data_IF_432300549232
#
_entry.id   IF_432300549232
#
_cell.length_a   1.000
_cell.length_b   1.000
_cell.length_c   1.000
_cell.angle_alpha   90.00
_cell.angle_beta   90.00
_cell.angle_gamma   90.00
#
_symmetry.space_group_name_H-M   'P 1'
#
loop_
_entity.id
_entity.type
_entity.pdbx_description
1 polymer ?
#
# COMPACT_ATOMS: atom_id res chain seq x y z
N UNK A 1 -0.71 3.89 -15.50
CA UNK A 1 0.29 3.67 -14.85
C UNK A 1 -0.07 2.12 -14.49
N UNK A 2 1.48 1.76 -13.69
CA UNK A 2 1.52 0.20 -13.92
C UNK A 2 2.12 0.34 -12.34
N UNK A 3 1.59 -0.57 -11.55
CA UNK A 3 2.20 -0.71 -9.88
C UNK A 3 2.44 -2.14 -9.86
N UNK A 4 3.46 -2.10 -9.07
CA UNK A 4 4.14 -3.89 -8.77
C UNK A 4 3.77 -3.85 -7.63
N UNK A 5 3.32 -4.58 -7.02
CA UNK A 5 2.88 -5.45 -5.81
C UNK A 5 4.31 -6.37 -5.36
N UNK A 6 4.74 -6.60 -4.29
CA UNK A 6 5.53 -7.73 -3.47
C UNK A 6 4.98 -8.45 -2.55
N UNK A 7 5.61 -9.39 -2.59
CA UNK A 7 5.36 -10.80 -1.88
C UNK A 7 4.54 -9.84 -0.45
N UNK A 8 5.06 -9.13 0.16
CA UNK A 8 4.74 -8.10 1.50
C UNK A 8 3.24 -7.58 1.10
N UNK A 9 3.04 -6.90 0.21
CA UNK A 9 1.77 -6.22 -0.45
C UNK A 9 0.59 -7.47 -0.33
N UNK A 10 1.12 -8.72 -0.90
CA UNK A 10 0.01 -9.96 -1.16
C UNK A 10 -0.23 -10.52 -0.04
N UNK A 11 0.86 -10.69 0.89
CA UNK A 11 0.23 -11.23 2.53
C UNK A 11 -0.39 -10.04 3.57
N UNK A 12 -0.08 -9.27 3.10
CA UNK A 12 -0.37 -7.91 3.70
C UNK A 12 -2.46 -8.22 3.49
N UNK A 13 -2.66 -8.27 2.35
CA UNK A 13 -3.67 -8.55 1.39
C UNK A 13 -4.80 -9.84 2.29
N UNK A 14 -4.12 -10.33 2.53
CA UNK A 14 -4.61 -11.75 2.78
C UNK A 14 -4.56 -12.04 4.42
N UNK A 15 -4.13 -10.88 5.19
CA UNK A 15 -4.00 -11.57 6.54
C UNK A 15 -3.58 -10.15 7.18
N UNK A 16 -4.91 -9.35 7.44
CA UNK A 16 -5.42 -8.41 8.06
C UNK A 16 -4.63 -8.18 9.78
N UNK A 17 -4.08 -9.55 10.42
CA UNK A 17 -3.15 -9.36 11.36
C UNK A 17 -1.84 -8.55 11.41
N UNK A 18 -1.94 -8.47 9.82
CA UNK A 18 -0.49 -8.10 9.83
C UNK A 18 -0.28 -6.43 10.14
N UNK A 19 1.23 -6.34 10.46
CA UNK A 19 1.64 -4.67 11.22
C UNK A 19 1.01 -3.75 9.96
N UNK A 20 1.27 -4.53 8.48
CA UNK A 20 0.92 -3.22 7.76
C UNK A 20 -0.26 -3.50 7.00
N UNK A 21 -0.99 -4.26 7.48
CA UNK A 21 -2.53 -4.56 6.32
C UNK A 21 -2.98 -3.62 6.03
N UNK A 22 -3.66 -2.90 7.06
CA UNK A 22 -4.53 -1.66 6.59
C UNK A 22 -4.09 -0.75 6.13
N UNK A 23 -2.77 -0.47 5.97
CA UNK A 23 -2.10 0.85 4.92
C UNK A 23 -2.26 -0.22 3.69
N UNK A 24 -1.60 -1.31 3.39
CA UNK A 24 -1.72 -2.17 2.53
C UNK A 24 -3.26 -2.45 1.38
N UNK A 25 -3.54 -2.56 2.34
CA UNK A 25 -5.32 -2.71 1.65
C UNK A 25 -6.06 -1.12 1.38
N UNK A 26 -5.86 -0.44 2.16
CA UNK A 26 -5.80 1.22 1.75
C UNK A 26 -5.31 1.70 0.34
N UNK A 27 -4.18 1.45 0.48
CA UNK A 27 -3.26 1.41 -1.03
C UNK A 27 -4.25 0.55 -2.53
N UNK A 28 -4.63 -0.15 -1.76
CA UNK A 28 -5.09 -1.41 -3.18
C UNK A 28 -6.60 -0.83 -3.59
N UNK A 29 -7.60 -0.71 -2.43
CA UNK A 29 -8.57 0.22 -2.55
C UNK A 29 -8.21 1.37 -3.40
N UNK A 30 -7.61 2.06 -3.01
CA UNK A 30 -7.32 3.49 -3.77
C UNK A 30 -7.01 2.93 -4.97
N UNK A 31 -5.87 2.21 -5.39
CA UNK A 31 -4.97 1.79 -7.03
C UNK A 31 -6.82 1.05 -7.80
N UNK A 32 -7.08 0.13 -7.31
CA UNK A 32 -8.13 -0.67 -8.09
C UNK A 32 -9.31 0.28 -8.45
N UNK A 33 -9.53 1.37 -8.11
CA UNK A 33 -11.03 2.10 -8.04
C UNK A 33 -10.48 3.70 -8.97
N UNK A 34 -9.33 3.43 -9.65
CA UNK A 34 -8.63 4.20 -10.81
C UNK A 34 -9.03 3.09 -12.15
N UNK A 35 -9.58 3.80 -13.29
CA UNK A 35 -9.81 3.05 -14.20
C UNK A 35 -8.55 2.78 -15.17
N UNK A 36 -7.27 4.14 -14.54
CA UNK A 36 -6.36 3.84 -15.58
C UNK A 36 -5.30 2.95 -14.97
N UNK A 37 -4.90 2.19 -13.61
CA UNK A 37 -4.21 1.19 -13.45
C UNK A 37 -3.81 0.35 -13.50
N UNK A 38 -2.75 -0.18 -14.12
CA UNK A 38 -3.17 -1.74 -13.58
C UNK A 38 -1.69 -2.51 -12.37
N UNK A 39 -2.73 -3.26 -11.81
CA UNK A 39 -1.85 -3.96 -10.89
C UNK A 39 -1.10 -5.09 -10.91
N UNK A 40 0.22 -5.50 -10.80
CA UNK A 40 1.30 -6.78 -11.60
C UNK A 40 1.65 -6.77 -9.81
N UNK A 41 1.75 -8.31 -10.09
CA UNK A 41 2.66 -9.30 -9.50
C UNK A 41 4.00 -10.13 -9.91
N UNK A 42 4.31 -11.49 -9.51
CA UNK A 42 4.90 -12.70 -9.99
C UNK A 42 4.49 -13.55 -9.64
N UNK A 43 4.74 -15.16 -10.58
CA UNK A 43 4.29 -15.96 -10.31
C UNK A 43 5.09 -16.46 -9.01
N UNK A 44 6.44 -16.03 -8.91
CA UNK A 44 7.34 -16.36 -7.60
C UNK A 44 6.26 -15.31 -6.43
N UNK A 45 6.15 -14.63 -6.48
CA UNK A 45 5.67 -13.85 -5.16
C UNK A 45 4.30 -14.69 -4.67
N UNK A 46 3.16 -14.98 -5.70
CA UNK A 46 2.50 -16.10 -5.45
C UNK A 46 2.84 -17.20 -4.71
N UNK A 47 3.89 -18.08 -5.30
CA UNK A 47 4.40 -19.20 -4.92
C UNK A 47 4.94 -18.83 -3.71
N UNK A 48 5.75 -17.91 -3.14
CA UNK A 48 6.22 -17.27 -1.75
C UNK A 48 5.05 -16.93 -0.60
N UNK A 49 3.95 -15.92 -0.94
CA UNK A 49 2.68 -16.05 -0.55
C UNK A 49 1.88 -17.17 -0.30
N UNK A 50 2.05 -18.19 -1.06
CA UNK A 50 1.35 -19.68 -0.53
C UNK A 50 2.05 -20.62 0.15
N UNK A 51 3.28 -20.63 -0.16
CA UNK A 51 4.24 -20.82 0.97
C UNK A 51 4.45 -20.30 2.63
N UNK A 52 4.20 -19.33 2.61
CA UNK A 52 4.02 -18.45 4.27
C UNK A 52 2.59 -19.01 4.79
N UNK A 53 1.55 -19.39 3.96
CA UNK A 53 0.06 -19.11 4.65
C UNK A 53 0.02 -20.81 4.95
N UNK A 54 0.88 -21.64 4.34
CA UNK A 54 0.63 -23.16 4.55
C UNK A 54 0.23 -23.21 6.22
N UNK A 55 1.11 -22.47 6.62
CA UNK A 55 0.93 -22.87 8.28
C UNK A 55 -0.77 -22.43 9.26
N UNK A 56 -1.84 -21.47 8.18
CA UNK A 56 -2.23 -20.84 8.56
C UNK A 56 -3.91 -21.59 8.07
N UNK A 57 -3.89 -21.33 6.67
CA UNK A 57 -4.91 -22.43 5.96
C UNK A 57 -4.67 -23.18 4.92
N UNK A 58 -5.58 -24.10 4.79
CA UNK A 58 -5.89 -25.24 3.80
C UNK A 58 -5.35 -24.78 2.58
N UNK A 59 -4.80 -25.47 1.87
CA UNK A 59 -4.08 -25.37 0.67
C UNK A 59 -5.98 -25.04 -0.45
N UNK A 60 -6.63 -25.48 -0.08
CA UNK A 60 -8.16 -25.00 -0.74
C UNK A 60 -8.28 -22.84 -0.53
N UNK A 61 -8.31 -23.42 0.55
CA UNK A 61 -8.56 -21.76 1.04
C UNK A 61 -7.31 -21.09 0.42
N UNK A 62 -6.22 -21.16 0.41
CA UNK A 62 -4.87 -20.65 0.06
C UNK A 62 -5.21 -20.42 -1.61
N UNK A 63 -5.62 -21.48 -2.26
CA UNK A 63 -5.96 -21.19 -3.67
C UNK A 63 -7.29 -20.84 -4.15
N UNK A 64 -8.35 -20.46 -3.06
CA UNK A 64 -9.33 -19.73 -3.23
C UNK A 64 -9.20 -17.82 -3.28
N UNK A 65 -8.35 -18.21 -2.23
CA UNK A 65 -7.61 -16.48 -1.70
C UNK A 65 -6.85 -15.91 -2.21
N UNK A 66 -6.08 -16.62 -3.18
CA UNK A 66 -4.89 -16.77 -4.81
C UNK A 66 -5.95 -16.41 -5.87
N UNK A 67 -6.63 -16.96 -6.13
CA UNK A 67 -7.81 -16.80 -7.09
C UNK A 67 -8.79 -15.36 -7.34
N UNK A 68 -8.62 -15.11 -6.08
CA UNK A 68 -9.51 -14.07 -5.38
C UNK A 68 -8.82 -12.93 -5.86
N UNK A 69 -7.54 -12.48 -5.61
CA UNK A 69 -6.77 -11.40 -6.04
C UNK A 69 -5.98 -11.34 -7.11
N UNK A 70 -6.06 -12.67 -7.65
CA UNK A 70 -5.86 -12.66 -9.27
C UNK A 70 -6.74 -11.91 -9.87
N UNK A 71 -7.56 -12.10 -9.66
CA UNK A 71 -8.86 -11.34 -10.40
C UNK A 71 -8.52 -9.89 -11.24
N UNK A 72 -7.66 -9.08 -9.92
CA UNK A 72 -7.38 -7.51 -10.05
C UNK A 72 -5.79 -7.55 -10.34
N UNK A 73 -5.06 -8.58 -10.31
CA UNK A 73 -3.59 -8.45 -10.26
C UNK A 73 -3.16 -9.10 -11.37
N UNK A 74 -2.51 -8.66 -12.06
CA UNK A 74 -1.79 -9.56 -13.24
C UNK A 74 -0.63 -9.76 -12.37
N UNK A 75 -0.56 -11.56 -13.11
CA UNK A 75 0.78 -11.75 -13.11
C UNK A 75 1.87 -11.58 -14.21
N UNK A 76 2.95 -11.09 -13.82
CA UNK A 76 4.49 -11.20 -14.53
C UNK A 76 4.92 -12.03 -14.63
N UNK A 77 5.32 -12.91 -15.73
CA UNK A 77 6.39 -13.40 -16.40
C UNK A 77 7.42 -13.34 -16.06
N UNK A 78 8.83 -14.23 -15.41
CA UNK A 78 10.20 -13.74 -15.81
C UNK A 78 11.20 -14.08 -17.44
N UNK A 79 11.03 -13.61 -18.05
CA UNK A 79 11.74 -14.22 -19.55
C UNK A 79 12.60 -14.42 -19.21
N UNK A 80 13.11 -15.17 -20.20
CA UNK A 80 14.48 -16.21 -20.56
C UNK A 80 15.35 -15.18 -20.50
N UNK A 81 15.70 -13.83 -20.97
CA UNK A 81 16.29 -12.51 -21.31
C UNK A 81 16.57 -12.15 -20.28
N UNK A 82 15.57 -11.47 -19.12
CA UNK A 82 15.62 -11.10 -17.63
C UNK A 82 16.65 -12.08 -16.98
N UNK A 83 16.82 -13.73 -17.27
CA UNK A 83 17.62 -14.55 -16.46
C UNK A 83 18.82 -14.52 -16.90
N UNK A 84 19.16 -13.93 -18.72
CA UNK A 84 20.16 -14.22 -18.86
C UNK A 84 21.12 -12.60 -19.15
N UNK A 85 20.23 -11.87 -18.36
CA UNK A 85 20.76 -10.31 -18.58
C UNK A 85 21.24 -10.11 -17.54
N UNK A 86 20.56 -10.91 -15.97
CA UNK A 86 20.72 -10.48 -14.56
C UNK A 86 22.01 -10.77 -14.12
N UNK A 87 22.82 -11.09 -14.69
CA UNK A 87 24.39 -11.00 -14.30
C UNK A 87 25.32 -9.97 -14.54
N UNK A 88 24.50 -9.28 -15.41
CA UNK A 88 25.24 -8.16 -16.12
C UNK A 88 24.74 -7.13 -14.98
N UNK A 89 23.89 -7.00 -14.36
CA UNK A 89 23.34 -6.00 -13.37
C UNK A 89 23.43 -6.25 -12.05
N UNK A 90 24.09 -7.26 -11.23
CA UNK A 90 24.68 -7.73 -10.56
C UNK A 90 25.30 -6.64 -9.41
N UNK A 91 26.66 -6.08 -10.31
CA UNK A 91 26.95 -5.10 -9.45
C UNK A 91 26.25 -3.52 -10.19
N UNK A 92 25.85 -3.62 -10.62
CA UNK A 92 25.06 -2.16 -10.87
C UNK A 92 24.09 -1.85 -9.82
N UNK A 93 23.39 -2.66 -9.64
CA UNK A 93 21.91 -2.52 -8.42
C UNK A 93 22.54 -3.10 -7.10
N UNK A 94 23.87 -3.98 -7.70
CA UNK A 94 24.36 -4.15 -5.85
C UNK A 94 23.46 -4.99 -5.03
N UNK A 95 22.43 -5.90 -5.61
CA UNK A 95 21.58 -6.42 -4.74
C UNK A 95 22.16 -7.85 -4.63
N UNK A 96 22.08 -8.82 -3.60
CA UNK A 96 22.96 -10.11 -3.62
C UNK A 96 21.97 -10.77 -3.53
N UNK A 97 20.69 -10.58 -3.12
CA UNK A 97 19.31 -12.00 -3.60
C UNK A 97 19.46 -12.01 -5.41
N UNK A 98 19.66 -12.83 -5.88
CA UNK A 98 18.87 -13.19 -7.31
C UNK A 98 17.83 -13.01 -7.48
N UNK A 99 17.26 -13.86 -6.53
CA UNK A 99 15.57 -13.63 -6.87
C UNK A 99 15.16 -11.79 -6.95
N UNK A 100 15.30 -11.04 -5.76
CA UNK A 100 15.09 -9.83 -5.87
C UNK A 100 16.04 -9.02 -7.15
N UNK A 101 16.69 -9.57 -7.78
CA UNK A 101 17.63 -8.94 -8.75
C UNK A 101 17.13 -9.41 -9.99
N UNK A 102 16.23 -10.87 -10.36
CA UNK A 102 15.34 -11.17 -11.43
C UNK A 102 13.85 -10.23 -11.29
N UNK A 103 13.44 -10.16 -10.47
CA UNK A 103 12.43 -9.72 -9.68
C UNK A 103 12.40 -8.18 -10.35
N UNK A 104 13.58 -7.24 -10.05
CA UNK A 104 13.77 -5.71 -10.48
C UNK A 104 13.33 -5.83 -12.11
N UNK A 105 14.06 -6.95 -12.11
CA UNK A 105 15.03 -6.60 -14.19
C UNK A 105 12.86 -7.07 -14.89
N UNK A 106 12.69 -7.56 -14.13
CA UNK A 106 10.79 -8.30 -14.85
C UNK A 106 10.49 -6.78 -14.66
N UNK A 107 10.12 -6.53 -13.48
CA UNK A 107 9.62 -5.34 -13.51
C UNK A 107 10.14 -3.84 -14.55
N UNK A 108 11.49 -3.84 -14.67
CA UNK A 108 11.74 -2.66 -15.53
C UNK A 108 11.38 -3.12 -17.33
N UNK A 109 11.70 -4.20 -17.38
CA UNK A 109 11.57 -5.06 -18.40
C UNK A 109 9.56 -4.93 -18.59
N UNK A 110 9.10 -4.99 -17.63
CA UNK A 110 7.60 -4.40 -18.38
C UNK A 110 7.42 -3.49 -18.20
N UNK A 111 8.55 -2.02 -17.72
CA UNK A 111 8.19 -0.63 -17.84
C UNK A 111 7.27 -0.56 -16.58
N UNK A 112 7.61 -1.13 -15.42
CA UNK A 112 6.29 -0.80 -14.21
C UNK A 112 6.83 1.05 -13.85
N UNK A 113 6.10 1.77 -13.25
CA UNK A 113 5.95 3.14 -13.06
C UNK A 113 6.43 3.04 -11.16
N UNK A 114 5.83 1.74 -10.64
CA UNK A 114 5.64 2.19 -9.15
C UNK A 114 5.94 0.41 -8.87
N UNK A 115 7.17 0.51 -7.67
CA UNK A 115 7.14 -1.08 -7.62
C UNK A 115 7.25 -0.68 -5.89
N UNK A 116 6.23 -1.43 -5.23
CA UNK A 116 6.18 -1.40 -3.57
C UNK A 116 6.44 -2.43 -2.95
N UNK A 117 7.58 -2.14 -2.15
CA UNK A 117 7.78 -3.68 -1.38
C UNK A 117 8.25 -2.80 -0.18
N UNK A 118 8.87 -3.80 1.02
CA UNK A 118 9.50 -3.13 2.18
C UNK A 118 10.93 -3.76 2.15
N UNK A 119 11.17 -4.50 1.17
CA UNK A 119 12.66 -4.79 1.54
C UNK A 119 13.86 -4.00 0.98
N UNK A 120 14.37 -4.16 2.24
CA UNK A 120 15.59 -3.06 2.18
C UNK A 120 16.39 -2.73 1.21
N UNK A 121 17.05 -3.79 0.90
CA UNK A 121 17.81 -4.05 -0.34
C UNK A 121 17.42 -3.16 -1.51
N UNK A 122 16.03 -3.72 -2.11
CA UNK A 122 15.57 -3.17 -2.89
C UNK A 122 15.05 -1.46 -2.74
N UNK A 123 14.65 -0.76 -1.34
CA UNK A 123 14.59 0.42 -0.86
C UNK A 123 15.81 1.18 -0.97
N UNK A 124 17.32 0.51 -0.67
CA UNK A 124 18.55 1.10 -1.11
C UNK A 124 19.06 1.59 -1.65
N UNK A 125 18.83 0.84 -3.04
CA UNK A 125 18.84 0.78 -4.14
C UNK A 125 19.24 2.48 -4.58
N UNK A 126 20.16 2.99 -5.44
CA UNK A 126 20.23 4.14 -5.80
C UNK A 126 19.78 4.94 -6.64
N UNK A 127 18.77 6.39 -6.10
CA UNK A 127 18.07 6.39 -6.80
C UNK A 127 18.27 7.33 -8.51
N UNK A 128 19.78 7.92 -8.59
CA UNK A 128 19.46 8.37 -9.79
C UNK A 128 19.30 7.22 -11.01
N UNK A 129 19.92 5.88 -11.08
CA UNK A 129 19.63 4.52 -11.34
C UNK A 129 18.35 4.45 -11.52
N UNK A 130 17.43 4.41 -10.23
CA UNK A 130 15.86 4.39 -10.84
C UNK A 130 15.37 5.38 -12.06
N UNK A 131 15.84 6.94 -11.39
CA UNK A 131 15.32 8.29 -12.33
C UNK A 131 15.26 7.33 -13.82
N UNK A 132 17.02 7.37 -14.12
CA UNK A 132 16.81 6.54 -15.40
C UNK A 132 15.94 6.06 -15.89
N UNK A 133 15.83 4.80 -15.04
CA UNK A 133 14.64 3.74 -15.76
C UNK A 133 13.21 4.01 -16.16
N UNK A 134 12.99 5.30 -15.11
CA UNK A 134 11.52 5.86 -14.90
C UNK A 134 10.76 4.98 -13.87
N UNK A 135 11.53 4.51 -12.57
CA UNK A 135 10.90 3.55 -11.95
C UNK A 135 10.95 4.02 -10.61
N UNK A 136 10.37 4.17 -9.64
CA UNK A 136 9.99 4.80 -8.02
C UNK A 136 9.96 2.92 -7.20
N UNK A 137 10.77 3.01 -6.65
CA UNK A 137 10.72 1.65 -5.37
C UNK A 137 10.30 2.85 -4.22
N UNK A 138 8.89 2.48 -3.78
CA UNK A 138 8.19 2.91 -2.50
C UNK A 138 7.99 1.53 -1.21
N UNK A 139 8.42 1.88 -0.39
CA UNK A 139 7.72 1.79 1.11
C UNK A 139 6.62 1.90 0.92
N UNK A 140 5.86 0.62 1.77
CA UNK A 140 4.18 0.62 1.98
C UNK A 140 3.88 1.88 2.90
N UNK A 141 4.76 2.33 3.75
CA UNK A 141 4.40 3.65 4.19
C UNK A 141 4.69 4.83 3.12
N UNK A 142 5.15 4.78 2.48
CA UNK A 142 5.56 6.06 1.69
C UNK A 142 4.18 6.04 0.16
N UNK A 143 4.19 4.74 -0.13
CA UNK A 143 2.75 4.26 -1.07
C UNK A 143 1.98 4.79 -0.54
N UNK A 144 1.45 4.71 0.70
CA UNK A 144 0.04 4.55 1.63
C UNK A 144 0.15 7.03 1.79
N UNK A 145 1.44 7.46 2.01
CA UNK A 145 1.28 8.65 2.08
C UNK A 145 0.60 9.16 0.41
N UNK A 146 1.67 9.00 -0.50
CA UNK A 146 1.14 8.98 -2.17
C UNK A 146 -0.14 8.56 -2.30
N UNK A 147 -0.57 7.64 -2.38
CA UNK A 147 -1.98 7.21 -2.67
C UNK A 147 -3.32 7.55 -1.69
N UNK A 148 -2.86 7.35 -0.38
CA UNK A 148 -3.93 7.99 0.53
C UNK A 148 -4.28 8.57 1.48
N UNK A 149 -2.77 9.53 2.01
CA UNK A 149 -2.94 10.98 2.13
C UNK A 149 -3.00 11.66 0.76
N UNK A 150 -4.87 12.26 0.92
CA UNK A 150 -5.27 13.64 0.17
C UNK A 150 -4.31 14.70 1.08
N UNK A 151 -3.30 15.16 0.20
CA UNK A 151 -2.56 16.16 0.31
C UNK A 151 -3.61 17.20 0.27
N UNK A 152 -4.81 17.37 0.86
CA UNK A 152 -5.96 18.66 0.73
C UNK A 152 -5.37 19.05 1.89
N UNK A 153 -4.40 20.27 1.70
CA UNK A 153 -4.14 21.50 2.28
C UNK A 153 -5.51 21.38 3.59
N UNK A 154 -5.31 21.14 4.56
CA UNK A 154 -5.74 21.16 5.59
C UNK A 154 -6.48 22.73 5.63
N UNK A 155 -7.56 22.86 5.57
CA UNK A 155 -8.30 24.24 5.48
C UNK A 155 -8.19 25.03 6.69
N UNK A 156 -8.07 26.33 6.76
CA UNK A 156 -8.13 26.67 8.11
C UNK A 156 -8.78 26.51 9.78
N UNK A 157 -10.30 26.71 8.47
CA UNK A 157 -11.75 26.00 9.58
C UNK A 157 -11.38 24.42 9.74
N UNK A 158 -10.82 23.64 9.17
CA UNK A 158 -10.94 22.11 9.69
C UNK A 158 -9.42 21.92 10.83
N UNK A 159 -7.97 22.77 11.10
CA UNK A 159 -7.77 23.26 12.06
C UNK A 159 -7.95 23.70 12.89
N UNK A 160 -8.83 24.63 13.06
CA UNK A 160 -9.57 25.34 13.63
C UNK A 160 -10.27 24.77 14.62
N UNK A 161 -11.42 23.71 13.52
CA UNK A 161 -12.11 22.87 14.53
C UNK A 161 -12.12 21.30 15.21
N UNK A 162 -10.43 21.21 14.44
CA UNK A 162 -9.86 19.97 15.61
C UNK A 162 -9.00 20.93 16.84
N UNK A 163 -8.55 22.00 16.88
CA UNK A 163 -8.41 22.55 18.24
C UNK A 163 -9.32 22.85 18.92
N UNK A 164 -10.20 23.17 18.23
CA UNK A 164 -11.82 23.58 19.47
C UNK A 164 -12.31 21.99 20.07
N UNK A 165 -12.28 20.89 19.53
CA UNK A 165 -12.68 19.59 19.83
C UNK A 165 -11.35 19.14 20.91
N UNK A 166 -10.00 19.40 20.55
CA UNK A 166 -8.83 18.64 20.85
C UNK A 166 -8.91 19.70 22.36
N UNK A 167 -9.30 20.65 22.17
CA UNK A 167 -9.36 21.67 23.61
C UNK A 167 -10.48 21.38 24.53
N UNK A 168 -11.53 21.04 23.97
CA UNK A 168 -12.89 20.31 25.00
C UNK A 168 -12.44 19.13 25.49
N UNK A 169 -11.94 17.77 24.97
CA UNK A 169 -11.37 16.99 25.40
C UNK A 169 -10.05 16.56 26.77
N UNK A 170 -9.15 17.37 26.21
CA UNK A 170 -7.89 17.26 26.56
C UNK A 170 -7.54 18.56 27.54
N UNK A 171 -8.56 19.73 27.25
CA UNK A 171 -7.77 21.06 27.94
C UNK A 171 -6.83 21.69 27.18
N UNK A 172 -6.83 23.06 27.29
CA UNK A 172 -5.97 24.34 26.79
C UNK A 172 -4.76 23.76 26.78
N UNK A 173 -3.64 23.95 25.45
CA UNK A 173 -2.27 23.92 25.87
C UNK A 173 -1.81 23.12 25.03
N UNK A 174 -2.15 21.50 24.84
CA UNK A 174 -1.55 20.51 24.31
C UNK A 174 -1.07 20.55 23.09
N UNK A 175 -2.93 20.76 21.93
CA UNK A 175 -2.32 20.97 20.94
C UNK A 175 -1.40 21.75 20.12
N UNK A 176 -1.12 22.96 21.07
CA UNK A 176 0.06 23.99 20.27
C UNK A 176 1.56 23.47 20.57
N UNK A 177 1.64 22.44 21.36
CA UNK A 177 2.77 22.05 21.61
C UNK A 177 3.44 20.71 20.49
N UNK A 178 2.27 20.77 19.89
CA UNK A 178 2.44 18.98 19.03
C UNK A 178 3.71 20.11 17.54
N UNK A 179 4.47 18.88 16.65
CA UNK A 179 4.87 19.35 15.71
C UNK A 179 3.60 19.12 14.60
N UNK A 180 4.16 19.56 13.36
CA UNK A 180 3.22 19.82 12.59
C UNK A 180 2.55 18.08 12.36
N UNK A 181 3.73 17.18 11.87
CA UNK A 181 3.18 15.85 12.03
C UNK A 181 2.54 15.17 12.75
N UNK A 182 2.29 15.63 13.60
CA UNK A 182 1.53 15.33 15.12
C UNK A 182 0.40 15.66 15.10
N UNK A 183 0.08 17.01 14.62
CA UNK A 183 -1.04 17.57 14.01
C UNK A 183 -1.75 17.29 13.18
N UNK A 184 -1.18 16.55 11.99
CA UNK A 184 -2.13 16.28 10.78
C UNK A 184 -2.87 15.06 10.95
N UNK A 185 -2.04 14.43 11.56
CA UNK A 185 -2.21 12.54 12.30
C UNK A 185 -3.22 13.10 12.98
N UNK A 186 -3.53 13.60 14.25
CA UNK A 186 -4.54 14.03 14.76
C UNK A 186 -5.48 14.47 14.43
N UNK A 187 -5.80 15.68 13.33
CA UNK A 187 -6.46 16.01 12.47
C UNK A 187 -6.82 14.69 11.72
N UNK A 188 -6.26 14.11 11.20
CA UNK A 188 -6.53 12.77 10.16
C UNK A 188 -7.42 11.53 11.01
N UNK A 189 -7.02 11.09 12.38
CA UNK A 189 -7.83 10.58 13.65
C UNK A 189 -9.32 11.58 13.90
N UNK A 190 -9.38 12.63 13.78
CA UNK A 190 -10.51 13.33 13.90
C UNK A 190 -11.97 13.80 12.77
N UNK A 191 -11.18 13.29 12.08
CA UNK A 191 -11.85 13.49 10.20
C UNK A 191 -12.48 11.79 10.67
N UNK A 192 -11.36 10.69 10.97
CA UNK A 192 -12.16 9.52 10.92
C UNK A 192 -13.20 8.88 11.63
N UNK A 193 -12.99 9.59 13.38
CA UNK A 193 -13.98 9.54 14.09
C UNK A 193 -15.41 10.14 13.19
N UNK A 194 -14.89 11.21 12.70
CA UNK A 194 -16.39 12.24 12.53
C UNK A 194 -17.36 11.36 11.19
N UNK A 195 -16.38 10.76 9.91
CA UNK A 195 -17.39 9.62 9.44
C UNK A 195 -17.66 8.73 9.94
N UNK A 196 -17.64 8.18 10.89
CA UNK A 196 -17.42 6.41 11.33
C UNK A 196 -18.77 7.34 12.75
N UNK A 197 -18.95 7.97 12.88
CA UNK A 197 -20.53 8.73 13.86
C UNK A 197 -21.45 9.37 12.75
N UNK A 198 -20.85 9.74 11.40
CA UNK A 198 -21.91 9.79 10.63
C UNK A 198 -22.73 8.70 10.18
N UNK A 199 -22.58 7.36 10.19
CA UNK A 199 -22.61 6.12 9.25
C UNK A 199 -24.10 5.79 10.56
N UNK A 200 -23.56 5.79 11.60
CA UNK A 200 -24.53 5.53 12.92
C UNK A 200 -25.95 6.46 13.27
N UNK A 201 -26.03 7.71 12.24
CA UNK A 201 -27.31 8.63 12.41
C UNK A 201 -27.64 8.24 11.47
N UNK A 202 -27.62 7.35 10.26
CA UNK A 202 -28.65 7.52 8.90
C UNK A 202 -29.29 5.83 9.35
N UNK A 203 -29.68 5.32 10.28
CA UNK A 203 -30.56 4.32 10.46
C UNK A 203 -31.14 4.20 11.27
N UNK A 204 -31.77 5.26 11.94
CA UNK A 204 -33.29 5.27 12.96
C UNK A 204 -34.40 6.11 12.10
N UNK A 205 -33.94 6.37 10.84
CA UNK A 205 -35.56 7.37 10.20
C UNK A 205 -36.18 6.30 9.12
N UNK A 206 -35.42 5.13 8.96
CA UNK A 206 -36.50 4.27 7.67
C UNK A 206 -37.03 3.32 8.60
N UNK A 207 -37.81 3.22 9.81
CA UNK A 207 -38.40 2.61 10.51
C UNK A 207 -39.94 3.14 10.69
N UNK A 208 -40.31 4.27 10.51
CA UNK A 208 -41.43 4.58 10.56
C UNK A 208 -42.14 5.26 9.32
N UNK A 209 -42.75 3.73 8.79
CA UNK A 209 -44.06 4.82 7.80
C UNK A 209 -44.20 3.06 6.96
N UNK A 210 -44.69 2.65 7.76
CA UNK A 210 -46.11 1.39 7.34
C UNK A 210 -46.95 1.01 8.78
N UNK A 211 -47.94 1.69 9.11
CA UNK A 211 -49.01 1.05 9.39
C UNK A 211 -50.25 2.07 9.86
#
# INVERSE_FOLDING_TARGET
MKVFFDVNMICDLLDNERVKAHKSVEIYKKIVSKEDVDIYTTHSAIATTAYIFRKKFDTKEIADNISQISTSIKILDVSKDVILQAKDYIDVFNIDDYEDLLLLLAVIEKEIDIFITNDKELLEIDKSILEELNLIIASIDEAYEEFCVDSKIISKEDLQRAKEKFKQQFGDGIFNNLTDEEREFMINILKKIETENKVDDFDETSKRGEK
#
